data_IF_017763668714
#
_entry.id   IF_017763668714
#
_cell.length_a   1.000
_cell.length_b   1.000
_cell.length_c   1.000
_cell.angle_alpha   90.00
_cell.angle_beta   90.00
_cell.angle_gamma   90.00
#
_symmetry.space_group_name_H-M   'P 1'
#
loop_
_entity.id
_entity.type
_entity.pdbx_description
1 polymer ?
#
# COMPACT_ATOMS: atom_id res chain seq x y z
N UNK A 1 -9.34 25.18 5.41
CA UNK A 1 -8.39 23.88 5.32
C UNK A 1 -7.85 24.16 3.89
N UNK A 2 -6.59 24.34 3.56
CA UNK A 2 -5.99 23.86 2.35
C UNK A 2 -5.06 23.07 1.65
N UNK A 3 -5.68 21.86 1.72
CA UNK A 3 -5.30 20.70 1.49
C UNK A 3 -5.56 20.54 -0.24
N UNK A 4 -4.11 20.33 -0.59
CA UNK A 4 -4.34 20.59 -2.09
C UNK A 4 -4.93 19.29 -3.11
N UNK A 5 -4.09 17.61 -1.85
CA UNK A 5 -3.77 16.17 -2.52
C UNK A 5 -4.33 15.73 -1.13
N UNK A 6 -4.94 14.62 -1.54
CA UNK A 6 -4.89 13.54 -0.46
C UNK A 6 -4.55 12.13 -0.98
N UNK A 7 -4.33 11.27 -0.30
CA UNK A 7 -3.64 9.94 -0.42
C UNK A 7 -4.99 9.02 0.15
N UNK A 8 -5.97 7.90 -0.01
CA UNK A 8 -6.93 7.32 1.37
C UNK A 8 -5.93 5.98 1.02
N UNK A 9 -6.72 5.32 2.12
CA UNK A 9 -5.39 3.84 2.75
C UNK A 9 -7.10 3.65 3.61
N UNK A 10 -6.88 1.89 3.57
CA UNK A 10 -7.84 0.99 4.86
C UNK A 10 -6.44 1.19 5.47
N UNK A 11 -7.58 0.65 6.70
CA UNK A 11 -6.25 0.38 8.22
C UNK A 11 -6.52 -0.84 8.37
N UNK A 12 -7.33 -1.13 9.67
CA UNK A 12 -7.41 -2.54 10.22
C UNK A 12 -8.92 -3.20 9.40
N UNK A 13 -9.92 -2.42 9.50
CA UNK A 13 -10.71 -2.63 8.93
C UNK A 13 -10.91 -3.22 7.40
N UNK A 14 -10.95 -4.54 7.31
CA UNK A 14 -10.56 -4.89 5.62
C UNK A 14 -11.72 -5.85 5.26
N UNK A 15 -12.82 -5.98 6.47
CA UNK A 15 -13.73 -7.18 6.09
C UNK A 15 -15.00 -6.33 5.91
N UNK A 16 -15.10 -5.01 6.58
CA UNK A 16 -16.96 -4.41 6.42
C UNK A 16 -15.94 -2.61 5.08
N UNK A 17 -14.73 -2.51 5.16
CA UNK A 17 -14.27 -2.21 4.33
C UNK A 17 -13.84 -2.56 3.10
N UNK A 18 -13.88 -2.08 2.03
CA UNK A 18 -13.20 -2.81 0.33
C UNK A 18 -12.28 -1.67 -0.30
N UNK A 19 -11.10 -2.10 -1.01
CA UNK A 19 -10.47 -1.08 -2.14
C UNK A 19 -11.82 -0.56 -2.64
N UNK A 20 -12.67 -0.73 -2.73
CA UNK A 20 -13.19 -0.86 -4.15
C UNK A 20 -14.16 0.61 -3.39
N UNK A 21 -14.69 0.70 -2.43
CA UNK A 21 -15.65 1.66 -1.66
C UNK A 21 -14.76 3.33 -1.41
N UNK A 22 -13.42 2.62 -1.09
CA UNK A 22 -12.32 3.80 -0.85
C UNK A 22 -11.67 4.36 -2.70
N UNK A 23 -11.86 3.31 -3.41
CA UNK A 23 -11.53 3.86 -4.80
C UNK A 23 -12.95 5.13 -5.49
N UNK A 24 -14.07 4.06 -5.34
CA UNK A 24 -15.20 5.31 -5.55
C UNK A 24 -15.22 6.58 -4.56
N UNK A 25 -14.98 6.75 -3.33
CA UNK A 25 -14.54 7.77 -2.61
C UNK A 25 -13.41 8.83 -3.12
N UNK A 26 -12.53 8.18 -3.49
CA UNK A 26 -11.37 9.13 -4.27
C UNK A 26 -11.91 9.75 -5.69
N UNK A 27 -12.95 8.56 -6.33
CA UNK A 27 -12.91 9.26 -7.76
C UNK A 27 -14.16 9.93 -7.63
N UNK A 28 -14.57 10.78 -6.10
CA UNK A 28 -15.91 11.36 -5.99
C UNK A 28 -15.20 12.53 -6.04
N UNK A 29 -14.13 12.50 -4.84
CA UNK A 29 -12.85 13.95 -4.52
C UNK A 29 -12.68 14.33 -5.85
N UNK A 30 -12.09 13.47 -6.80
CA UNK A 30 -11.45 14.49 -7.78
C UNK A 30 -12.70 15.01 -8.85
N UNK A 31 -14.20 14.48 -8.87
CA UNK A 31 -15.16 14.66 -9.37
C UNK A 31 -14.93 16.32 -9.24
N UNK A 32 -15.04 16.79 -7.73
CA UNK A 32 -15.01 17.89 -6.70
C UNK A 32 -14.04 18.66 -6.98
N UNK A 33 -12.95 18.11 -7.38
CA UNK A 33 -11.81 19.24 -8.12
C UNK A 33 -10.68 18.76 -7.18
N UNK A 34 -10.64 17.80 -6.26
CA UNK A 34 -9.74 17.91 -5.41
C UNK A 34 -9.09 16.56 -6.12
N UNK A 35 -7.49 17.07 -5.99
CA UNK A 35 -6.16 15.81 -6.54
C UNK A 35 -5.98 14.98 -5.50
N UNK A 36 -6.65 13.41 -5.79
CA UNK A 36 -7.01 12.29 -4.92
C UNK A 36 -6.49 11.27 -5.82
N UNK A 37 -5.53 10.18 -4.62
CA UNK A 37 -5.23 8.91 -4.89
C UNK A 37 -5.27 8.09 -3.83
N UNK A 38 -5.33 6.27 -3.79
CA UNK A 38 -5.36 5.89 -2.65
C UNK A 38 -3.87 4.77 -2.65
N UNK A 39 -3.83 4.00 -1.54
CA UNK A 39 -3.04 3.02 -1.82
C UNK A 39 -3.83 1.67 -1.80
N UNK A 40 -3.40 0.83 -2.66
CA UNK A 40 -4.60 -0.19 -2.69
C UNK A 40 -3.85 -1.12 -1.08
N UNK A 41 -5.03 -2.73 -0.88
CA UNK A 41 -4.30 -3.05 0.61
C UNK A 41 -5.11 -2.36 1.79
N UNK A 42 -4.18 -3.19 2.81
CA UNK A 42 -5.31 -2.89 4.35
C UNK A 42 -3.85 -3.24 5.02
N UNK A 43 -4.14 -3.17 6.74
CA UNK A 43 -3.73 -3.83 7.77
C UNK A 43 -2.88 -5.33 7.21
N UNK A 44 -4.05 -6.40 6.52
CA UNK A 44 -4.15 -7.43 6.52
C UNK A 44 -3.10 -8.11 5.20
N UNK A 45 -2.38 -8.92 5.80
CA UNK A 45 -1.83 -10.02 4.65
C UNK A 45 -2.07 -11.05 4.59
N UNK A 46 -2.36 -11.60 3.57
CA UNK A 46 -2.33 -10.99 2.35
C UNK A 46 -3.25 -9.92 1.63
N UNK A 47 -2.70 -8.79 1.20
CA UNK A 47 -4.13 -7.62 1.34
C UNK A 47 -4.82 -7.93 0.22
N UNK A 48 -5.99 -7.00 0.63
CA UNK A 48 -7.14 -7.01 -0.21
C UNK A 48 -6.91 -6.03 -1.51
N UNK A 49 -7.19 -6.25 -2.81
CA UNK A 49 -6.87 -5.64 -3.97
C UNK A 49 -8.26 -5.55 -5.03
N UNK A 50 -8.30 -4.31 -5.74
CA UNK A 50 -9.14 -4.62 -6.54
C UNK A 50 -9.41 -5.66 -7.72
N UNK A 51 -8.15 -6.02 -7.99
CA UNK A 51 -8.14 -6.93 -8.98
C UNK A 51 -7.49 -8.67 -8.55
N UNK A 52 -7.43 -8.62 -7.19
CA UNK A 52 -6.88 -9.93 -6.87
C UNK A 52 -5.16 -9.79 -7.15
N UNK A 53 -4.97 -8.89 -7.43
CA UNK A 53 -3.40 -9.21 -7.80
C UNK A 53 -2.59 -7.35 -7.61
N UNK A 54 -1.78 -7.58 -6.77
CA UNK A 54 -0.59 -6.10 -6.21
C UNK A 54 -0.36 -5.21 -7.70
N UNK A 55 0.06 -6.48 -8.41
CA UNK A 55 0.71 -5.54 -9.43
C UNK A 55 -0.16 -5.44 -10.44
N UNK A 56 -1.26 -5.59 -10.55
CA UNK A 56 -2.19 -5.14 -11.48
C UNK A 56 -2.89 -3.94 -11.12
N UNK A 57 -3.47 -4.19 -9.75
CA UNK A 57 -3.79 -3.01 -9.49
C UNK A 57 -2.94 -1.33 -9.61
N UNK A 58 -1.60 -1.61 -9.12
CA UNK A 58 -0.85 -0.30 -9.34
C UNK A 58 -0.90 -0.33 -11.18
N UNK A 59 -0.56 -1.28 -11.76
CA UNK A 59 -0.39 -1.23 -13.70
C UNK A 59 -1.42 -0.32 -14.16
N UNK A 60 -2.92 -0.81 -13.59
CA UNK A 60 -3.62 -1.05 -14.38
C UNK A 60 -4.87 0.59 -13.85
N UNK A 61 -5.14 0.52 -12.63
CA UNK A 61 -6.28 1.50 -12.30
C UNK A 61 -4.99 2.81 -11.72
N UNK A 62 -4.86 3.84 -12.37
CA UNK A 62 -4.17 5.13 -12.44
C UNK A 62 -4.61 5.60 -11.48
N UNK A 63 -5.61 6.04 -10.11
CA UNK A 63 -5.71 6.66 -8.88
C UNK A 63 -4.65 5.40 -8.19
N UNK A 64 -4.61 4.33 -7.73
CA UNK A 64 -3.65 3.69 -7.04
C UNK A 64 -2.36 3.90 -7.32
N UNK A 65 -1.73 4.66 -5.98
CA UNK A 65 -0.03 5.02 -6.15
C UNK A 65 1.10 4.23 -5.93
N UNK A 66 0.42 3.37 -4.36
CA UNK A 66 1.22 2.01 -3.86
C UNK A 66 0.03 1.24 -3.16
N UNK A 67 1.10 0.65 -2.04
CA UNK A 67 0.03 -0.42 -1.49
C UNK A 67 0.17 0.37 0.19
N UNK A 68 -0.82 0.11 0.92
CA UNK A 68 -0.58 0.26 1.94
C UNK A 68 -2.23 0.55 2.64
N UNK A 69 -2.50 1.15 3.89
CA UNK A 69 -1.21 0.76 5.28
C UNK A 69 -0.80 -0.52 5.21
N UNK A 70 0.30 -1.60 5.31
CA UNK A 70 -0.01 -2.40 5.92
C UNK A 70 0.82 -2.40 7.30
N UNK A 71 0.13 -3.65 8.41
CA UNK A 71 0.27 -3.26 9.22
C UNK A 71 2.00 -4.15 9.83
N UNK A 72 2.97 -3.81 10.45
CA UNK A 72 3.95 -4.09 11.04
C UNK A 72 4.04 -4.06 12.62
N UNK A 73 4.50 -4.57 13.47
CA UNK A 73 4.79 -4.21 14.44
C UNK A 73 3.74 -4.17 15.61
N UNK A 74 2.09 -4.66 15.00
CA UNK A 74 1.18 -4.01 15.74
C UNK A 74 0.27 -5.44 15.92
N UNK A 75 -0.61 -5.69 17.07
CA UNK A 75 -0.92 -6.38 17.68
C UNK A 75 -2.54 -6.73 16.78
N UNK A 76 -2.68 -5.78 16.30
CA UNK A 76 -3.92 -5.85 14.98
C UNK A 76 -3.35 -6.69 13.60
N UNK A 77 -2.25 -6.23 13.58
CA UNK A 77 -0.83 -6.86 12.22
C UNK A 77 -1.28 -8.28 11.82
N UNK A 78 -1.34 -8.94 10.30
CA UNK A 78 -1.47 -10.45 10.72
C UNK A 78 0.04 -11.50 10.87
N UNK A 79 0.65 -10.40 11.48
CA UNK A 79 2.21 -11.51 12.13
C UNK A 79 2.48 -11.61 10.59
N UNK A 80 2.70 -10.99 9.61
CA UNK A 80 3.29 -11.45 8.00
C UNK A 80 4.63 -11.92 8.92
N UNK A 81 4.99 -12.95 7.80
CA UNK A 81 6.83 -13.47 8.06
C UNK A 81 7.29 -12.42 6.95
N UNK A 82 9.15 -12.07 7.03
CA UNK A 82 9.74 -11.37 6.12
C UNK A 82 10.09 -11.95 4.98
N UNK A 83 9.57 -12.62 4.64
CA UNK A 83 9.62 -13.17 3.20
C UNK A 83 8.34 -12.96 2.57
N UNK A 84 7.19 -12.54 3.21
CA UNK A 84 6.03 -12.19 2.84
C UNK A 84 5.80 -10.70 2.29
N UNK A 85 6.63 -10.29 3.51
CA UNK A 85 6.81 -8.66 3.35
C UNK A 85 8.19 -8.19 2.01
N UNK A 86 8.64 -9.41 1.78
CA UNK A 86 10.33 -8.82 0.97
C UNK A 86 8.97 -9.49 -0.94
N UNK A 87 8.13 -9.89 -0.59
CA UNK A 87 7.57 -10.18 -2.03
C UNK A 87 6.85 -9.20 -2.35
N UNK A 88 5.86 -8.78 -1.18
CA UNK A 88 5.01 -7.39 -1.10
C UNK A 88 5.47 -6.66 -1.60
N UNK A 89 6.72 -6.35 -1.37
CA UNK A 89 7.17 -4.65 -1.59
C UNK A 89 7.85 -5.07 -3.31
N UNK A 90 8.29 -6.42 -3.44
CA UNK A 90 8.80 -6.77 -4.68
C UNK A 90 7.42 -6.60 -5.84
N UNK A 91 6.56 -6.95 -5.17
CA UNK A 91 5.17 -6.95 -6.45
C UNK A 91 4.71 -5.39 -6.18
N UNK A 92 4.55 -4.40 -5.28
CA UNK A 92 4.52 -3.11 -5.38
C UNK A 92 5.35 -2.70 -6.17
N UNK A 93 6.56 -2.85 -6.48
CA UNK A 93 7.48 -2.28 -7.40
C UNK A 93 7.68 -2.40 -8.45
N UNK A 94 7.28 -3.71 -9.34
CA UNK A 94 7.28 -4.13 -10.66
C UNK A 94 5.92 -3.48 -11.23
N UNK A 95 4.40 -3.81 -10.38
CA UNK A 95 3.77 -3.18 -10.39
C UNK A 95 3.89 -1.54 -11.14
N UNK A 96 4.35 -0.97 -10.06
CA UNK A 96 4.30 0.51 -9.99
C UNK A 96 5.35 0.95 -11.12
N UNK A 97 6.63 0.10 -11.63
CA UNK A 97 7.55 0.06 -12.03
C UNK A 97 6.76 0.19 -14.04
N UNK A 98 5.98 -0.73 -14.11
CA UNK A 98 5.09 -0.94 -15.44
C UNK A 98 4.08 0.24 -15.84
N UNK A 99 3.78 0.74 -14.70
CA UNK A 99 2.64 2.42 -14.94
C UNK A 99 3.77 3.45 -14.42
N UNK A 100 5.07 3.48 -14.59
CA UNK A 100 5.45 4.98 -14.46
C UNK A 100 5.57 5.00 -12.74
N UNK A 101 5.22 4.56 -12.01
CA UNK A 101 4.53 5.07 -10.88
C UNK A 101 5.98 4.25 -9.77
N UNK A 102 5.82 5.75 -8.96
CA UNK A 102 6.97 5.35 -7.45
C UNK A 102 7.01 4.10 -6.84
N UNK A 103 5.95 3.40 -7.15
CA UNK A 103 5.97 1.88 -6.27
C UNK A 103 6.05 1.86 -4.49
N UNK A 104 5.25 2.70 -3.66
CA UNK A 104 6.10 2.93 -2.55
C UNK A 104 4.44 1.19 -1.59
N UNK A 105 5.81 1.29 -0.45
CA UNK A 105 5.07 0.96 0.49
C UNK A 105 4.58 1.14 1.48
N UNK A 106 3.62 1.65 1.89
CA UNK A 106 3.15 2.35 3.34
C UNK A 106 3.01 1.39 4.34
N UNK A 107 3.94 1.40 5.28
CA UNK A 107 3.56 0.38 6.62
C UNK A 107 3.03 1.08 7.67
N UNK A 108 1.82 0.51 8.20
CA UNK A 108 1.46 1.10 9.96
C UNK A 108 2.40 0.40 10.54
N UNK A 109 3.06 1.19 11.58
CA UNK A 109 3.89 0.74 12.84
C UNK A 109 3.37 0.44 14.16
N UNK A 110 2.80 -0.44 15.08
CA UNK A 110 2.68 -0.37 15.86
C UNK A 110 3.47 -0.19 17.42
N UNK A 111 3.00 -0.46 18.17
CA UNK A 111 4.15 -0.38 19.72
C UNK A 111 5.08 -1.95 20.00
N UNK A 112 4.85 -2.75 18.88
CA UNK A 112 5.41 -4.00 19.08
C UNK A 112 7.14 -3.94 19.31
N UNK A 113 8.05 -4.23 20.10
CA UNK A 113 9.41 -4.04 20.43
C UNK A 113 10.00 -4.50 19.59
N UNK A 114 9.52 -4.84 18.05
CA UNK A 114 10.60 -5.78 16.66
C UNK A 114 10.09 -4.21 15.88
N UNK A 115 10.03 -3.16 16.27
CA UNK A 115 9.64 -1.67 15.66
C UNK A 115 9.90 -1.51 13.79
N UNK A 116 10.51 -1.18 13.36
CA UNK A 116 10.78 -1.08 12.08
C UNK A 116 12.06 -2.16 11.35
N UNK A 117 12.11 -2.89 12.18
CA UNK A 117 13.36 -4.09 12.01
C UNK A 117 13.15 -4.46 10.51
N UNK A 118 11.44 -4.98 10.47
CA UNK A 118 10.94 -5.65 9.06
C UNK A 118 11.25 -5.06 7.89
N UNK A 119 10.98 -3.59 7.91
CA UNK A 119 11.21 -3.03 6.63
C UNK A 119 12.91 -2.82 6.84
N UNK A 120 13.50 -2.32 7.76
CA UNK A 120 15.17 -2.60 7.62
C UNK A 120 15.24 -3.84 6.66
N UNK A 121 15.14 -4.93 6.72
CA UNK A 121 15.39 -6.26 6.78
C UNK A 121 15.09 -6.18 4.56
N UNK A 122 14.14 -5.06 4.69
CA UNK A 122 14.13 -5.45 3.23
C UNK A 122 14.79 -4.19 2.41
N UNK A 123 15.46 -3.36 3.08
CA UNK A 123 16.69 -2.43 2.70
C UNK A 123 17.71 -2.53 2.80
N UNK A 124 18.99 -2.21 2.15
CA UNK A 124 19.07 -2.69 0.83
C UNK A 124 20.09 -3.95 0.92
N UNK A 125 19.06 -5.23 0.83
CA UNK A 125 20.11 -6.16 0.05
C UNK A 125 20.64 -5.99 -1.14
N UNK A 126 21.28 -6.37 -1.84
CA UNK A 126 21.28 -6.45 -3.04
C UNK A 126 20.19 -6.81 -4.47
N UNK A 127 19.34 -7.37 -4.01
CA UNK A 127 17.80 -7.69 -4.39
C UNK A 127 16.80 -6.42 -4.50
N UNK A 128 17.02 -5.51 -4.10
CA UNK A 128 16.10 -3.95 -4.49
C UNK A 128 17.02 -2.51 -4.87
N UNK A 129 17.33 -2.60 -6.39
CA UNK A 129 18.06 -1.30 -6.46
C UNK A 129 17.40 0.29 -5.92
N UNK A 130 18.17 1.22 -5.63
CA UNK A 130 17.43 2.19 -5.66
C UNK A 130 16.75 2.79 -6.89
N UNK A 131 15.71 3.59 -6.45
CA UNK A 131 14.40 3.50 -7.11
C UNK A 131 15.13 5.62 -7.76
N UNK A 132 15.56 5.68 -8.99
CA UNK A 132 15.78 5.96 -9.95
C UNK A 132 15.13 7.65 -9.72
#
# INVERSE_FOLDING_TARGET
>A
MGIGTVVGVLGTDSISRSPADLLAKVRGLKAEGISAYMYTGAYRVPPPTLTGDIQRDLAWIPEVIGLGEIAISDHRSSQPRQDEIERIVSDTRVGAMLAGKRGICHFHLGDGKRGWNRCVDCYPRPRFPPIK
#
